data_IF_092517687369
#
_entry.id   IF_092517687369
#
_cell.length_a   1.000
_cell.length_b   1.000
_cell.length_c   1.000
_cell.angle_alpha   90.00
_cell.angle_beta   90.00
_cell.angle_gamma   90.00
#
_symmetry.space_group_name_H-M   'P 1'
#
loop_
_entity.id
_entity.type
_entity.pdbx_description
1 polymer ?
#
# COMPACT_ATOMS: atom_id res chain seq x y z
N UNK A 1 -0.53 -10.26 -18.25
CA UNK A 1 0.50 -10.31 -17.00
C UNK A 1 1.94 -10.89 -17.46
N UNK A 2 3.30 -9.70 -17.44
CA UNK A 2 4.23 -10.06 -17.50
C UNK A 2 4.39 -11.19 -16.29
N UNK A 3 6.12 -11.93 -16.66
CA UNK A 3 6.51 -12.61 -15.79
C UNK A 3 7.22 -11.63 -14.31
N UNK A 4 7.69 -10.65 -15.50
CA UNK A 4 8.75 -9.94 -14.56
C UNK A 4 8.35 -9.39 -13.09
N UNK A 5 6.66 -8.67 -13.29
CA UNK A 5 5.60 -7.90 -12.14
C UNK A 5 5.31 -9.22 -11.46
N UNK A 6 5.53 -10.56 -12.00
CA UNK A 6 4.99 -11.78 -11.04
C UNK A 6 5.77 -11.96 -9.87
N UNK A 7 7.25 -12.19 -10.61
CA UNK A 7 8.30 -12.31 -10.08
C UNK A 7 8.77 -11.28 -9.36
N UNK A 8 9.10 -10.17 -9.31
CA UNK A 8 9.24 -9.13 -8.46
C UNK A 8 8.03 -8.93 -6.91
N UNK A 9 6.74 -9.12 -7.39
CA UNK A 9 5.49 -8.93 -6.55
C UNK A 9 6.09 -10.02 -5.54
N UNK A 10 6.63 -11.74 -5.75
CA UNK A 10 7.00 -12.56 -4.89
C UNK A 10 8.10 -12.55 -3.94
N UNK A 11 8.91 -11.66 -4.79
CA UNK A 11 10.22 -11.21 -4.24
C UNK A 11 9.97 -10.35 -2.73
N UNK A 12 9.21 -9.10 -3.49
CA UNK A 12 8.85 -8.15 -1.81
C UNK A 12 8.00 -9.02 -1.01
N UNK A 13 6.88 -9.38 -1.81
CA UNK A 13 5.92 -10.35 -0.81
C UNK A 13 7.04 -11.67 0.39
N UNK A 14 7.63 -12.37 -0.13
CA UNK A 14 8.66 -12.69 0.57
C UNK A 14 9.24 -12.09 1.65
N UNK A 15 9.73 -10.78 0.91
CA UNK A 15 11.23 -10.19 1.84
C UNK A 15 10.30 -9.47 3.02
N UNK A 16 9.01 -9.17 2.88
CA UNK A 16 8.17 -8.91 3.56
C UNK A 16 7.96 -9.61 4.98
N UNK A 17 7.40 -10.97 4.46
CA UNK A 17 7.00 -11.72 5.09
C UNK A 17 8.15 -12.30 5.97
N UNK A 18 9.77 -12.34 5.96
CA UNK A 18 10.88 -12.74 6.30
C UNK A 18 11.36 -11.96 7.20
N UNK A 19 10.97 -11.04 6.86
CA UNK A 19 11.10 -9.37 7.87
C UNK A 19 9.72 -9.37 9.10
N UNK A 20 8.82 -9.24 9.13
CA UNK A 20 7.61 -10.18 9.00
C UNK A 20 7.85 -11.15 10.83
N UNK A 21 8.57 -12.22 9.84
CA UNK A 21 8.71 -13.33 10.98
C UNK A 21 9.72 -13.09 11.66
N UNK A 22 11.01 -12.31 11.38
CA UNK A 22 11.96 -11.97 11.76
C UNK A 22 11.61 -11.25 13.45
N UNK A 23 10.57 -10.80 13.53
CA UNK A 23 10.15 -9.12 14.56
C UNK A 23 9.60 -9.89 15.81
N UNK A 24 9.26 -11.20 16.23
CA UNK A 24 9.12 -11.29 17.43
C UNK A 24 10.30 -11.37 18.45
N UNK A 25 11.46 -11.91 17.42
CA UNK A 25 12.73 -12.16 18.57
C UNK A 25 13.17 -11.00 18.11
N UNK A 26 12.79 -9.77 17.62
CA UNK A 26 13.34 -8.13 18.14
C UNK A 26 12.48 -7.81 19.47
N UNK A 27 11.19 -8.12 19.07
CA UNK A 27 10.39 -7.80 20.09
C UNK A 27 10.70 -8.49 21.91
N UNK A 28 10.98 -9.65 21.54
CA UNK A 28 11.41 -10.31 22.72
C UNK A 28 12.28 -9.93 23.29
N UNK A 29 13.61 -9.54 22.90
CA UNK A 29 15.19 -9.59 22.79
C UNK A 29 15.00 -7.56 23.59
N UNK A 30 14.00 -6.65 22.84
CA UNK A 30 13.42 -5.53 23.31
C UNK A 30 13.48 -4.90 24.22
N UNK A 31 12.20 -5.92 25.13
CA UNK A 31 11.79 -5.85 26.39
C UNK A 31 10.69 -4.86 25.86
N UNK A 32 9.94 -4.57 24.89
CA UNK A 32 9.08 -4.18 24.34
C UNK A 32 7.39 -4.88 24.66
N UNK A 33 6.46 -4.26 25.43
CA UNK A 33 5.08 -4.51 25.40
C UNK A 33 4.55 -5.33 24.15
N UNK A 34 4.38 -6.76 24.07
CA UNK A 34 3.60 -7.02 22.80
C UNK A 34 2.32 -6.82 22.16
N UNK A 35 1.70 -5.72 22.96
CA UNK A 35 0.49 -5.41 21.83
C UNK A 35 0.92 -4.13 21.36
N UNK A 36 2.07 -3.32 21.61
CA UNK A 36 2.87 -2.21 21.05
C UNK A 36 3.14 -2.49 19.86
N UNK A 37 4.27 -3.73 19.94
CA UNK A 37 4.76 -4.46 19.12
C UNK A 37 3.76 -5.02 17.93
N UNK A 38 2.76 -5.66 18.46
CA UNK A 38 1.35 -6.15 17.27
C UNK A 38 0.96 -5.22 16.36
N UNK A 39 0.50 -3.69 17.20
CA UNK A 39 -0.02 -2.46 16.19
C UNK A 39 1.37 -2.03 15.40
N UNK A 40 2.64 -2.29 16.21
CA UNK A 40 3.67 -1.71 15.40
C UNK A 40 3.85 -2.38 13.78
N UNK A 41 3.31 -4.14 14.00
CA UNK A 41 3.62 -4.75 12.90
C UNK A 41 2.42 -4.69 12.49
N UNK A 42 1.04 -4.35 12.79
CA UNK A 42 -0.10 -4.28 11.67
C UNK A 42 0.16 -1.97 11.26
N UNK A 43 0.63 -1.76 11.42
CA UNK A 43 0.98 -0.43 11.05
C UNK A 43 2.04 -0.25 9.87
N UNK A 44 3.14 -0.82 10.29
CA UNK A 44 3.92 -1.19 9.36
C UNK A 44 3.22 -2.54 7.67
N UNK A 45 2.33 -3.29 8.25
CA UNK A 45 1.59 -4.24 6.88
C UNK A 45 0.60 -3.13 6.38
N UNK A 46 -0.30 -2.05 7.41
CA UNK A 46 -0.93 -0.95 5.93
C UNK A 46 -0.36 -0.24 5.49
N UNK A 47 0.93 0.11 5.84
CA UNK A 47 1.83 1.31 5.12
C UNK A 47 2.46 0.77 3.97
N UNK A 48 2.83 -0.59 4.09
CA UNK A 48 3.15 -1.47 3.36
C UNK A 48 2.19 -1.40 1.70
N UNK A 49 1.03 -1.60 2.38
CA UNK A 49 0.01 -1.91 1.85
C UNK A 49 -0.50 -0.27 0.58
N UNK A 50 -0.81 0.33 1.63
CA UNK A 50 -0.89 1.91 1.12
C UNK A 50 0.44 2.35 -0.14
N UNK A 51 1.42 1.92 0.11
CA UNK A 51 2.35 2.12 -0.48
C UNK A 51 2.82 1.40 -1.82
N UNK A 52 2.31 0.10 -1.80
CA UNK A 52 1.99 -0.64 -2.98
C UNK A 52 0.92 -0.24 -3.65
N UNK A 53 -0.08 0.35 -3.25
CA UNK A 53 -1.71 0.82 -4.04
C UNK A 53 -1.06 2.19 -4.52
N UNK A 54 -0.09 3.23 -3.75
CA UNK A 54 0.58 4.56 -4.41
C UNK A 54 1.17 4.18 -6.04
N UNK A 55 1.85 2.85 -5.84
CA UNK A 55 2.76 2.49 -7.10
C UNK A 55 2.05 2.85 -8.18
N UNK A 56 2.65 3.32 -9.63
CA UNK A 56 1.54 3.45 -10.65
C UNK A 56 1.39 2.37 -11.73
N UNK A 57 2.07 0.92 -10.98
CA UNK A 57 2.13 0.06 -11.90
C UNK A 57 0.91 -1.03 -10.97
N UNK A 58 0.41 -0.30 -10.02
CA UNK A 58 -0.74 -0.79 -9.44
C UNK A 58 -1.94 -0.23 -10.18
N UNK A 59 -1.73 0.78 -10.21
CA UNK A 59 -3.08 1.74 -10.97
C UNK A 59 -2.80 0.99 -13.30
N UNK A 60 -1.82 0.82 -13.07
CA UNK A 60 -2.15 0.34 -14.82
C UNK A 60 -2.43 -1.26 -14.91
N UNK A 61 -2.26 -1.82 -13.70
CA UNK A 61 -2.92 -3.45 -13.55
C UNK A 61 -4.33 -3.46 -13.11
N UNK A 62 -4.80 -2.52 -12.38
CA UNK A 62 -6.32 -1.79 -12.26
C UNK A 62 -7.38 -1.96 -13.38
N UNK A 63 -8.85 -1.87 -13.38
CA UNK A 63 -9.45 -2.05 -14.34
C UNK A 63 -9.67 -0.48 -14.09
N UNK A 64 -10.49 0.07 -15.23
CA UNK A 64 -10.75 1.46 -15.72
C UNK A 64 -11.62 2.11 -14.24
N UNK A 65 -12.44 1.52 -14.03
CA UNK A 65 -13.48 1.70 -13.07
C UNK A 65 -13.08 1.51 -11.87
N UNK A 66 -12.27 1.01 -11.37
CA UNK A 66 -10.87 1.12 -10.00
C UNK A 66 -9.56 1.89 -9.87
N UNK A 67 -9.46 2.61 -11.20
CA UNK A 67 -8.24 3.67 -11.21
C UNK A 67 -9.26 5.06 -10.43
N UNK A 68 -7.71 5.50 -9.46
CA UNK A 68 -7.87 6.88 -8.90
C UNK A 68 -7.74 7.74 -10.52
N UNK A 69 -9.17 8.70 -10.49
CA UNK A 69 -9.21 9.65 -11.91
C UNK A 69 -8.91 10.95 -11.80
N UNK A 70 -7.56 11.06 -11.65
CA UNK A 70 -7.06 12.80 -11.47
C UNK A 70 -8.19 13.93 -12.36
N UNK A 71 -8.30 13.15 -13.88
CA UNK A 71 -9.43 14.20 -14.42
C UNK A 71 -10.87 13.92 -13.50
N UNK A 72 -11.16 13.55 -13.12
CA UNK A 72 -12.79 13.53 -12.53
C UNK A 72 -12.78 14.62 -11.23
N UNK A 73 -11.76 14.32 -10.80
CA UNK A 73 -11.50 15.60 -9.28
C UNK A 73 -10.93 17.28 -10.28
N UNK A 74 -10.61 17.22 -11.69
CA UNK A 74 -10.02 18.24 -11.94
C UNK A 74 -11.34 18.95 -12.75
N UNK A 75 -12.07 17.71 -13.11
CA UNK A 75 -13.65 18.14 -13.82
C UNK A 75 -14.60 18.61 -12.62
N UNK A 76 -15.02 17.85 -11.55
CA UNK A 76 -15.48 18.60 -10.56
C UNK A 76 -15.23 19.95 -9.92
N UNK A 77 -13.65 20.26 -9.65
CA UNK A 77 -12.74 21.52 -9.44
C UNK A 77 -13.44 22.47 -10.28
N UNK A 78 -13.04 22.65 -11.70
CA UNK A 78 -13.75 23.29 -12.77
C UNK A 78 -15.26 23.55 -13.12
N UNK A 79 -16.16 22.61 -12.44
CA UNK A 79 -18.02 22.58 -12.21
C UNK A 79 -18.14 23.58 -10.73
N UNK A 80 -16.98 23.53 -9.93
CA UNK A 80 -17.40 24.04 -8.67
C UNK A 80 -17.40 25.78 -9.22
N UNK A 81 -16.02 25.88 -9.74
CA UNK A 81 -15.44 27.73 -10.11
C UNK A 81 -16.08 27.84 -11.10
N UNK A 82 -17.54 27.19 -12.03
CA UNK A 82 -18.19 27.85 -12.90
C UNK A 82 -19.34 28.15 -12.90
N UNK A 83 -19.71 27.70 -11.19
CA UNK A 83 -20.75 28.42 -10.15
C UNK A 83 -22.06 28.47 -11.09
N UNK A 84 -22.72 27.17 -11.65
CA UNK A 84 -24.03 27.51 -12.06
C UNK A 84 -24.67 27.37 -10.68
N UNK A 85 -26.10 27.48 -10.55
CA UNK A 85 -26.73 26.88 -9.64
C UNK A 85 -27.82 25.80 -10.02
#
# INVERSE_FOLDING_TARGET
MTDASRRTLRTVVQTVLALAAGLPLIIDASGIPQTAAGVGLALAVAGGVTRVMALPVVEALLPAWLRAAPDRDAELLALDRDGRP
#
